data_IF_205255996215
#
_entry.id   IF_205255996215
#
_cell.length_a   1.000
_cell.length_b   1.000
_cell.length_c   1.000
_cell.angle_alpha   90.00
_cell.angle_beta   90.00
_cell.angle_gamma   90.00
#
_symmetry.space_group_name_H-M   'P 1'
#
loop_
_entity.id
_entity.type
_entity.pdbx_description
1 polymer ?
#
# COMPACT_ATOMS: atom_id res chain seq x y z
N UNK A 1 9.36 11.76 2.66
CA UNK A 1 10.10 10.56 2.93
C UNK A 1 9.31 9.67 1.55
N UNK A 2 8.00 9.91 1.22
CA UNK A 2 7.38 9.18 -0.01
C UNK A 2 9.05 9.90 -1.06
N UNK A 3 8.62 11.17 -1.50
CA UNK A 3 9.21 11.97 -2.62
C UNK A 3 10.97 11.57 -2.53
N UNK A 4 11.50 11.39 -0.85
CA UNK A 4 12.62 11.17 -0.73
C UNK A 4 13.45 9.60 -0.87
N UNK A 5 12.39 8.90 -1.02
CA UNK A 5 12.69 7.10 -0.41
C UNK A 5 12.37 6.74 -1.91
N UNK A 6 11.23 7.06 -2.60
CA UNK A 6 10.76 6.35 -3.87
C UNK A 6 11.49 6.98 -5.14
N UNK A 7 11.74 5.51 -5.95
CA UNK A 7 12.03 5.76 -7.25
C UNK A 7 11.26 5.81 -8.19
N UNK A 8 10.17 4.78 -8.25
CA UNK A 8 9.04 4.04 -8.60
C UNK A 8 7.84 3.88 -7.74
N UNK A 9 6.53 4.48 -8.02
CA UNK A 9 5.12 4.15 -7.54
C UNK A 9 4.69 3.17 -7.81
N UNK A 10 3.81 3.12 -7.07
CA UNK A 10 2.50 2.07 -7.81
C UNK A 10 1.97 2.40 -8.84
N UNK A 11 1.63 1.64 -10.00
CA UNK A 11 0.74 1.80 -10.85
C UNK A 11 -0.87 1.77 -11.33
N UNK A 12 -1.06 1.85 -12.04
CA UNK A 12 -3.10 1.99 -12.01
C UNK A 12 -3.46 0.31 -11.68
N UNK A 13 -2.58 -0.61 -11.84
CA UNK A 13 -3.42 -1.96 -11.21
C UNK A 13 -3.49 -1.93 -9.74
N UNK A 14 -2.63 -1.32 -9.38
CA UNK A 14 -2.19 -1.22 -7.35
C UNK A 14 -3.36 -0.56 -7.13
N UNK A 15 -3.57 0.30 -7.52
CA UNK A 15 -5.43 1.32 -7.46
C UNK A 15 -6.58 0.21 -7.50
N UNK A 16 -6.75 -0.42 -8.72
CA UNK A 16 -7.79 -1.53 -9.21
C UNK A 16 -7.74 -2.99 -7.86
N UNK A 17 -6.23 -3.12 -7.88
CA UNK A 17 -6.44 -4.33 -6.56
C UNK A 17 -6.82 -3.67 -5.20
N UNK A 18 -6.30 -2.62 -4.62
CA UNK A 18 -6.55 -1.71 -3.43
C UNK A 18 -8.05 -1.89 -3.42
N UNK A 19 -9.07 -1.62 -4.37
CA UNK A 19 -11.03 -1.62 -4.32
C UNK A 19 -10.92 -2.77 -4.23
N UNK A 20 -10.57 -3.65 -5.32
CA UNK A 20 -10.73 -4.91 -4.97
C UNK A 20 -10.89 -5.87 -3.95
N UNK A 21 -9.75 -5.57 -3.57
CA UNK A 21 -9.66 -6.35 -2.12
C UNK A 21 -10.10 -5.86 -0.62
N UNK A 22 -10.85 -4.38 -1.31
CA UNK A 22 -11.11 -3.61 -0.17
C UNK A 22 -12.85 -4.17 -0.26
N UNK A 23 -13.50 -4.16 -1.17
CA UNK A 23 -14.63 -4.64 -1.66
C UNK A 23 -15.13 -5.78 -0.89
N UNK A 24 -13.62 -6.97 -1.38
CA UNK A 24 -13.85 -8.29 -0.88
C UNK A 24 -14.01 -8.62 0.67
N UNK A 25 -12.86 -8.00 1.41
CA UNK A 25 -12.98 -7.74 2.68
C UNK A 25 -14.53 -7.03 3.59
N UNK A 26 -14.90 -6.20 2.56
CA UNK A 26 -16.25 -5.43 3.32
C UNK A 26 -17.10 -6.79 3.03
N UNK A 27 -17.46 -6.91 1.84
CA UNK A 27 -18.28 -8.34 1.91
C UNK A 27 -18.00 -9.66 2.74
N UNK A 28 -16.93 -10.14 2.94
CA UNK A 28 -16.86 -11.71 3.95
C UNK A 28 -16.89 -11.04 5.55
N UNK A 29 -17.00 -9.75 5.61
CA UNK A 29 -17.13 -8.94 7.10
C UNK A 29 -18.92 -8.73 6.92
N UNK A 30 -19.75 -8.82 6.37
CA UNK A 30 -21.32 -8.61 5.70
C UNK A 30 -21.60 -7.38 5.56
N UNK A 31 -20.58 -6.42 5.18
CA UNK A 31 -20.74 -5.16 4.68
C UNK A 31 -20.79 -4.85 3.81
N UNK A 32 -21.70 -3.73 3.08
CA UNK A 32 -22.18 -3.35 1.68
C UNK A 32 -21.09 -2.83 1.24
N UNK A 33 -20.48 -1.71 1.95
CA UNK A 33 -19.90 -0.62 1.32
C UNK A 33 -18.05 -0.82 2.21
N UNK A 34 -17.01 -0.78 1.56
CA UNK A 34 -15.79 -0.69 1.98
C UNK A 34 -15.81 0.49 2.65
N UNK A 35 -14.87 0.61 4.01
CA UNK A 35 -14.22 1.45 5.47
C UNK A 35 -13.10 1.78 4.50
N UNK A 36 -12.39 2.89 4.84
CA UNK A 36 -10.64 2.98 5.48
C UNK A 36 -9.92 1.89 5.65
N UNK A 37 -10.71 0.92 6.79
CA UNK A 37 -10.21 0.17 7.13
C UNK A 37 -9.68 -1.16 6.19
N UNK A 38 -10.43 -1.27 5.53
CA UNK A 38 -10.42 -2.68 4.38
C UNK A 38 -9.28 -2.05 3.16
N UNK A 39 -9.33 -0.78 2.58
CA UNK A 39 -7.82 -0.29 2.27
C UNK A 39 -7.05 -0.30 3.00
N UNK A 40 -6.53 0.31 4.18
CA UNK A 40 -5.48 0.54 4.73
C UNK A 40 -4.66 -2.08 5.38
N UNK A 41 -5.65 -2.82 5.67
CA UNK A 41 -5.48 -3.90 5.44
C UNK A 41 -5.07 -4.24 3.79
N UNK A 42 -5.56 -3.65 2.63
CA UNK A 42 -5.29 -4.27 1.56
C UNK A 42 -3.58 -3.65 1.06
N UNK A 43 -3.18 -2.88 1.31
CA UNK A 43 -2.17 -1.46 1.40
C UNK A 43 -0.76 -2.48 1.32
N UNK A 44 -0.53 -3.58 2.50
CA UNK A 44 0.54 -4.47 2.45
C UNK A 44 0.76 -5.20 1.54
N UNK A 45 -0.48 -5.98 0.96
CA UNK A 45 -0.55 -7.65 0.31
C UNK A 45 -0.40 -7.00 -0.86
N UNK A 46 -0.71 -5.88 -1.45
CA UNK A 46 -1.06 -5.46 -2.91
C UNK A 46 0.32 -4.04 -3.39
N UNK A 47 0.70 -3.93 -2.32
CA UNK A 47 1.87 -2.85 -2.68
C UNK A 47 3.54 -3.26 -2.44
N UNK A 48 3.32 -4.19 -1.71
CA UNK A 48 5.35 -4.53 -1.26
C UNK A 48 5.75 -4.68 -2.54
N UNK A 49 4.86 -5.32 -3.38
CA UNK A 49 6.10 -5.54 -4.64
C UNK A 49 5.56 -4.59 -5.79
N UNK A 50 5.42 -3.31 -5.82
CA UNK A 50 4.79 -2.28 -6.79
C UNK A 50 5.21 -1.44 -6.95
N UNK A 51 6.17 -1.23 -5.59
CA UNK A 51 7.17 0.32 -5.40
C UNK A 51 8.68 -0.21 -5.14
N UNK A 52 9.56 0.71 -5.94
CA UNK A 52 10.84 0.74 -5.89
C UNK A 52 11.43 1.48 -5.26
N UNK A 53 12.40 1.06 -4.65
CA UNK A 53 12.93 2.41 -3.32
C UNK A 53 14.29 2.99 -3.69
N UNK A 54 14.94 3.97 -3.51
CA UNK A 54 15.97 4.47 -4.51
C UNK A 54 17.34 3.67 -3.49
N UNK A 55 18.47 4.07 -4.20
CA UNK A 55 19.72 3.54 -3.66
C UNK A 55 20.01 3.73 -2.00
N UNK A 56 19.53 5.27 -1.91
CA UNK A 56 19.91 6.10 -0.72
C UNK A 56 19.28 5.55 0.72
N UNK A 57 17.93 5.50 -0.30
CA UNK A 57 16.85 4.75 1.10
C UNK A 57 16.83 2.92 1.04
N UNK A 58 17.92 2.23 0.06
CA UNK A 58 18.05 1.18 0.81
C UNK A 58 19.41 0.73 1.08
N UNK A 59 20.52 1.76 0.81
CA UNK A 59 21.33 2.12 1.57
C UNK A 59 21.16 2.17 3.17
N UNK A 60 20.40 2.87 3.50
CA UNK A 60 20.02 2.97 5.00
C UNK A 60 19.10 1.88 5.43
N UNK A 61 18.65 0.72 5.00
CA UNK A 61 18.21 -0.18 4.82
C UNK A 61 16.31 -0.34 5.14
N UNK A 62 15.80 0.83 4.15
CA UNK A 62 14.66 0.99 4.62
C UNK A 62 14.20 0.38 3.04
N UNK A 63 13.14 -0.70 3.43
CA UNK A 63 12.25 -1.34 2.64
C UNK A 63 10.77 -0.81 2.08
N UNK A 64 10.53 -1.30 0.94
CA UNK A 64 9.19 -1.19 0.73
C UNK A 64 8.23 -1.22 1.58
N UNK A 65 7.87 -2.05 2.59
CA UNK A 65 7.45 -2.61 3.14
C UNK A 65 7.26 -1.26 4.31
N UNK A 66 8.66 -0.75 4.58
CA UNK A 66 8.16 0.33 5.98
C UNK A 66 8.07 1.50 5.40
N UNK A 67 8.13 1.77 4.13
CA UNK A 67 7.16 2.63 3.05
C UNK A 67 5.85 2.82 3.28
N UNK A 68 4.94 1.21 3.16
CA UNK A 68 3.62 1.14 2.88
C UNK A 68 3.66 1.08 4.56
N UNK A 69 4.42 0.49 5.46
CA UNK A 69 3.48 0.79 7.36
C UNK A 69 3.22 2.34 7.47
N UNK A 70 4.53 3.18 7.30
CA UNK A 70 4.93 4.90 7.38
C UNK A 70 3.48 5.50 6.71
N UNK A 71 3.29 4.65 5.48
CA UNK A 71 2.07 5.32 4.29
C UNK A 71 0.92 5.29 5.36
N UNK A 72 0.48 4.17 5.93
CA UNK A 72 -0.78 3.50 6.05
C UNK A 72 -0.99 4.35 7.48
N UNK A 73 -0.25 4.49 8.60
CA UNK A 73 -0.42 5.22 10.07
C UNK A 73 -0.91 7.04 9.47
N UNK A 74 -0.11 7.30 8.22
CA UNK A 74 -0.75 9.21 7.91
C UNK A 74 -2.15 9.06 7.67
N UNK A 75 -2.38 7.59 7.10
CA UNK A 75 -3.91 7.75 6.80
C UNK A 75 -4.80 7.24 8.10
#
# INVERSE_FOLDING_TARGET
FIKDWITWGAGPRASQYLILASKTRAVIHGRYTPNIDDVKFAMLPVLRHRIITNFSAEADGIKSTDVIEKLSKEI
#
